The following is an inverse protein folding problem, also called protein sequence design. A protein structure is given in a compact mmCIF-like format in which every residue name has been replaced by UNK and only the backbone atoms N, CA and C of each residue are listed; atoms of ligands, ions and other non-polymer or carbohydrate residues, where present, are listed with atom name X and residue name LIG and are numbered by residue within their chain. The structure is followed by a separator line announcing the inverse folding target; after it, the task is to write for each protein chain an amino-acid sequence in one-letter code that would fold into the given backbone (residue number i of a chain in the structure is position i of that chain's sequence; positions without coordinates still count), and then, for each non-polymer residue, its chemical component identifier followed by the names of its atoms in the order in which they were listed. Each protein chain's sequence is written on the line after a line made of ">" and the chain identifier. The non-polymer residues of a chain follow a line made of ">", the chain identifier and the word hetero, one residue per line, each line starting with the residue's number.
data_IF_636463715894
#
_entry.id   IF_636463715894
#
_cell.length_a   1.000
_cell.length_b   1.000
_cell.length_c   1.000
_cell.angle_alpha   90.00
_cell.angle_beta   90.00
_cell.angle_gamma   90.00
#
_symmetry.space_group_name_H-M   'P 1'
#
loop_
_entity.id
_entity.type
_entity.pdbx_description
1 polymer ?
#
# COMPACT_ATOMS: atom_id res chain seq x y z
N UNK A 1 -3.82 -12.34 -12.98
CA UNK A 1 -3.65 -11.21 -12.72
C UNK A 1 -2.26 -11.64 -12.03
N UNK A 2 -1.34 -10.70 -11.77
CA UNK A 2 0.01 -11.09 -11.13
C UNK A 2 -0.47 -10.65 -9.57
N UNK A 3 -1.11 -9.77 -9.27
CA UNK A 3 -1.42 -9.44 -8.11
C UNK A 3 -2.87 -9.68 -7.38
N UNK A 4 -2.85 -10.58 -6.46
CA UNK A 4 -3.89 -11.11 -5.12
C UNK A 4 -4.07 -10.35 -4.63
N UNK A 5 -5.55 -9.71 -3.74
CA UNK A 5 -5.74 -9.59 -2.63
C UNK A 5 -6.27 -10.46 -1.60
N UNK A 6 -5.89 -10.58 -0.33
CA UNK A 6 -5.82 -11.48 0.58
C UNK A 6 -6.96 -10.31 1.47
N UNK A 7 -8.47 -10.56 1.90
CA UNK A 7 -8.80 -9.78 2.87
C UNK A 7 -9.01 -10.48 4.30
N UNK A 8 -9.29 -10.16 5.47
CA UNK A 8 -8.71 -10.28 6.40
C UNK A 8 -9.73 -9.49 7.59
N UNK A 9 -10.44 -10.64 8.48
CA UNK A 9 -11.44 -9.86 9.00
C UNK A 9 -10.88 -9.65 10.40
N UNK A 10 -9.45 -9.87 10.75
CA UNK A 10 -8.30 -9.86 11.71
C UNK A 10 -7.68 -8.53 11.33
N UNK A 11 -7.50 -7.62 12.02
CA UNK A 11 -6.44 -6.54 11.80
C UNK A 11 -5.04 -6.52 11.57
N UNK A 12 -4.60 -6.41 10.10
CA UNK A 12 -3.16 -7.01 10.09
C UNK A 12 -2.50 -5.75 10.57
N UNK A 13 -2.45 -4.47 10.28
CA UNK A 13 -1.23 -3.29 10.68
C UNK A 13 -1.95 -2.36 11.36
N UNK A 14 -0.80 -1.72 12.40
CA UNK A 14 -1.58 -1.14 13.05
C UNK A 14 -1.30 0.66 12.67
N UNK A 15 -0.65 0.59 11.47
CA UNK A 15 0.23 1.82 11.04
C UNK A 15 -0.65 1.67 9.56
N UNK A 16 -0.05 2.86 8.75
CA UNK A 16 -0.55 2.81 7.64
C UNK A 16 0.23 1.90 6.25
N UNK A 17 -0.47 1.62 5.61
CA UNK A 17 0.03 0.70 4.80
C UNK A 17 1.05 0.51 4.00
N UNK A 18 1.73 -0.52 4.57
CA UNK A 18 2.84 -1.01 3.89
C UNK A 18 3.18 -1.74 2.88
N UNK A 19 4.71 -1.67 2.03
CA UNK A 19 5.10 -1.91 1.06
C UNK A 19 6.20 -2.53 1.30
N UNK A 20 6.41 -4.08 0.77
CA UNK A 20 7.76 -4.59 0.89
C UNK A 20 7.62 -5.33 -0.38
N UNK A 21 9.44 -5.14 -1.27
CA UNK A 21 9.98 -5.79 -2.03
C UNK A 21 10.83 -6.84 -2.01
N UNK A 22 11.14 -8.07 -2.40
CA UNK A 22 11.84 -8.97 -2.67
C UNK A 22 13.32 -8.51 -2.67
N UNK A 23 14.24 -7.35 -3.44
CA UNK A 23 15.28 -6.81 -3.60
C UNK A 23 15.55 -6.32 -2.42
N UNK A 24 14.20 -5.95 -1.21
CA UNK A 24 14.78 -5.44 0.05
C UNK A 24 15.16 -6.62 1.47
N UNK A 25 14.88 -7.56 0.55
CA UNK A 25 14.81 -8.29 1.68
C UNK A 25 15.47 -8.80 2.85
N UNK A 26 16.85 -8.33 2.48
CA UNK A 26 17.90 -8.03 3.84
C UNK A 26 17.41 -6.83 4.50
N UNK A 27 16.75 -5.75 4.31
CA UNK A 27 16.53 -4.58 5.15
C UNK A 27 15.50 -5.08 5.77
N UNK A 28 14.58 -6.06 5.73
CA UNK A 28 12.70 -6.03 6.05
C UNK A 28 13.76 -7.27 7.45
N UNK A 29 12.67 -6.51 8.65
CA UNK A 29 13.10 -7.06 10.27
C UNK A 29 11.78 -7.99 10.62
N UNK A 30 10.70 -7.90 9.92
CA UNK A 30 9.90 -8.38 9.88
C UNK A 30 9.86 -10.48 9.61
N UNK A 31 9.42 -10.96 10.33
CA UNK A 31 9.63 -12.10 10.18
C UNK A 31 8.14 -13.13 9.18
N UNK A 32 7.19 -12.55 9.02
CA UNK A 32 6.26 -12.91 8.62
C UNK A 32 6.14 -12.34 7.32
N UNK A 33 6.66 -11.09 6.87
CA UNK A 33 7.15 -10.55 5.39
C UNK A 33 8.21 -11.09 4.72
N UNK A 34 8.98 -11.74 5.58
CA UNK A 34 10.09 -12.24 5.01
C UNK A 34 9.58 -13.77 4.66
N UNK A 35 9.04 -14.43 5.70
CA UNK A 35 8.26 -15.92 5.21
C UNK A 35 7.78 -15.68 3.80
N UNK A 36 6.94 -14.92 3.46
CA UNK A 36 6.18 -14.37 2.45
C UNK A 36 6.70 -14.29 0.91
N UNK A 37 7.99 -13.09 1.01
CA UNK A 37 8.60 -13.03 0.43
C UNK A 37 9.54 -14.08 -0.53
N UNK A 38 10.14 -15.06 0.77
CA UNK A 38 10.74 -16.25 0.31
C UNK A 38 10.09 -16.93 -0.37
N UNK A 39 8.65 -17.37 -0.72
CA UNK A 39 8.22 -18.05 -1.63
C UNK A 39 7.98 -17.79 -3.21
N UNK A 40 8.95 -18.95 -3.34
CA UNK A 40 9.14 -19.00 -5.22
C UNK A 40 7.95 -18.02 -5.70
N UNK A 41 8.70 -17.15 -6.87
CA UNK A 41 7.97 -16.12 -7.86
C UNK A 41 7.16 -15.13 -6.83
N UNK A 42 6.76 -14.68 -5.37
CA UNK A 42 6.76 -13.98 -5.03
C UNK A 42 7.79 -12.61 -5.15
N UNK A 43 7.04 -11.11 -5.48
CA UNK A 43 7.91 -10.13 -5.93
C UNK A 43 7.77 -8.94 -4.88
N UNK A 44 6.38 -9.06 -4.61
CA UNK A 44 6.46 -7.71 -3.31
C UNK A 44 5.06 -8.49 -2.86
N UNK A 45 4.89 -7.86 -1.19
CA UNK A 45 3.72 -8.14 -0.47
C UNK A 45 3.38 -5.95 -0.43
N UNK A 46 2.26 -5.92 -0.08
CA UNK A 46 2.13 -5.07 0.64
C UNK A 46 0.57 -5.33 1.92
N UNK A 47 0.91 -4.58 3.28
CA UNK A 47 -0.25 -5.23 4.59
C UNK A 47 -1.03 -3.38 4.68
N UNK A 48 -1.97 -3.58 4.85
CA UNK A 48 -2.69 -2.14 5.25
C UNK A 48 -3.77 -2.98 6.60
N UNK A 49 -4.43 -2.42 6.82
CA UNK A 49 -5.68 -2.64 7.84
C UNK A 49 -5.88 -4.17 8.01
N UNK A 50 -6.78 -4.58 6.83
CA UNK A 50 -7.85 -5.28 6.89
C UNK A 50 -7.31 -5.92 5.91
N UNK A 51 -6.51 -5.81 4.52
CA UNK A 51 -5.67 -6.57 3.25
C UNK A 51 -4.28 -6.99 3.26
N UNK A 52 -3.89 -7.76 2.72
CA UNK A 52 -3.01 -8.09 2.14
C UNK A 52 -2.50 -8.56 0.67
N UNK A 53 -1.79 -7.34 0.26
CA UNK A 53 -1.52 -7.96 -1.60
C UNK A 53 -0.74 -8.57 -1.55
N UNK A 54 -0.28 -9.70 -2.49
CA UNK A 54 0.81 -10.14 -2.62
C UNK A 54 0.95 -10.06 -4.31
N UNK A 55 2.27 -9.42 -4.61
CA UNK A 55 2.23 -9.59 -6.53
C UNK A 55 3.59 -10.58 -6.68
N UNK A 56 3.40 -11.64 -7.74
CA UNK A 56 3.98 -12.74 -7.91
C UNK A 56 4.67 -12.63 -9.57
N UNK A 57 5.47 -12.59 -9.69
CA UNK A 57 6.45 -13.33 -11.31
C UNK A 57 4.94 -13.99 -12.31
N UNK A 58 5.17 -13.50 -13.39
CA UNK A 58 4.63 -14.44 -14.63
C UNK A 58 4.74 -15.87 -14.69
N UNK A 59 5.37 -16.62 -14.22
CA UNK A 59 5.98 -18.30 -14.16
C UNK A 59 4.89 -18.82 -13.37
N UNK A 60 5.10 -18.47 -12.00
CA UNK A 60 4.44 -18.82 -10.74
C UNK A 60 2.78 -18.49 -10.49
N UNK A 61 2.34 -20.15 -10.33
CA UNK A 61 0.98 -20.53 -10.41
C UNK A 61 0.51 -19.58 -8.81
N UNK A 62 -0.73 -19.15 -8.84
CA UNK A 62 -1.90 -18.71 -7.56
C UNK A 62 -2.21 -20.00 -7.04
N UNK A 63 -2.46 -21.64 -7.78
CA UNK A 63 -3.21 -22.45 -6.99
C UNK A 63 -1.84 -22.70 -5.74
N UNK A 64 -0.48 -22.74 -6.48
CA UNK A 64 1.02 -22.74 -5.33
C UNK A 64 0.49 -22.26 -4.30
N UNK A 65 0.54 -20.65 -4.57
CA UNK A 65 0.65 -19.38 -3.57
C UNK A 65 -0.17 -19.26 -2.65
N UNK A 66 -1.54 -19.50 -2.95
CA UNK A 66 -2.91 -18.86 -2.48
C UNK A 66 -2.70 -19.47 -0.72
N UNK A 67 -2.50 -21.25 -0.99
CA UNK A 67 -3.00 -22.02 0.15
C UNK A 67 -1.69 -21.33 1.26
N UNK A 68 -0.32 -21.63 0.48
CA UNK A 68 0.84 -21.43 1.39
C UNK A 68 0.35 -19.64 2.02
N UNK A 69 -0.19 -18.83 1.34
CA UNK A 69 -0.16 -17.60 2.15
C UNK A 69 -1.30 -17.46 3.03
N UNK A 70 -2.11 -18.10 2.67
CA UNK A 70 -3.43 -18.25 3.51
C UNK A 70 -3.17 -18.89 4.55
N UNK A 71 -2.12 -20.24 4.67
CA UNK A 71 -1.80 -20.92 5.82
C UNK A 71 -0.69 -20.30 6.65
N UNK A 72 0.08 -19.27 6.12
CA UNK A 72 0.79 -18.29 7.00
C UNK A 72 0.24 -17.16 7.45
N UNK A 73 -0.61 -16.46 7.28
CA UNK A 73 -1.49 -15.81 7.92
C UNK A 73 -1.93 -16.45 9.05
N UNK A 74 -3.01 -17.73 8.85
CA UNK A 74 -3.46 -18.41 9.82
C UNK A 74 -2.69 -18.73 11.15
N UNK A 75 -1.44 -19.28 10.82
CA UNK A 75 -0.48 -19.89 11.30
C UNK A 75 0.15 -18.56 12.48
N UNK A 76 0.12 -17.24 11.55
CA UNK A 76 0.64 -16.17 12.50
C UNK A 76 -0.57 -16.15 13.37
N UNK A 77 -2.12 -15.90 12.86
CA UNK A 77 -2.96 -15.77 13.99
C UNK A 77 -3.77 -16.23 14.96
N UNK A 78 -2.81 -17.53 15.32
CA UNK A 78 -3.23 -18.71 16.07
C UNK A 78 -1.58 -18.41 17.18
N UNK A 79 -0.65 -18.17 16.57
CA UNK A 79 0.50 -18.06 17.04
C UNK A 79 0.50 -16.74 18.16
N UNK A 80 -0.06 -15.64 17.23
CA UNK A 80 0.05 -14.28 17.67
C UNK A 80 -1.46 -13.66 17.49
N UNK A 81 -1.82 -13.28 18.51
CA UNK A 81 -2.94 -12.24 18.78
C UNK A 81 -3.06 -10.99 18.27
N UNK A 82 -1.67 -10.75 17.52
CA UNK A 82 -1.43 -9.27 17.73
C UNK A 82 -1.21 -9.12 16.04
N UNK A 83 -1.29 -7.66 15.26
CA UNK A 83 -1.48 -7.46 14.04
C UNK A 83 -0.03 -7.66 13.32
N UNK A 84 0.30 -7.97 12.34
CA UNK A 84 1.40 -8.24 11.57
C UNK A 84 2.29 -7.00 11.69
N UNK A 85 1.85 -6.17 11.45
CA UNK A 85 2.88 -4.71 11.79
C UNK A 85 2.58 -4.55 12.72
N UNK A 86 3.36 -3.77 13.48
CA UNK A 86 2.64 -3.27 15.00
C UNK A 86 3.68 -1.59 14.72
N UNK A 87 2.99 -0.61 15.44
CA UNK A 87 3.28 0.87 15.60
C UNK A 87 4.64 1.14 15.78
N UNK A 88 4.96 -0.01 17.08
CA UNK A 88 6.58 0.45 17.84
C UNK A 88 7.71 -0.71 17.01
N UNK A 89 7.23 -0.81 15.47
CA UNK A 89 8.77 -1.49 15.01
C UNK A 89 8.31 -0.64 13.77
N UNK A 90 7.93 0.76 13.88
CA UNK A 90 7.57 1.61 12.28
C UNK A 90 8.49 2.89 13.13
N UNK A 91 9.85 3.37 12.52
CA UNK A 91 10.16 4.53 12.47
C UNK A 91 9.45 5.25 11.91
N UNK A 92 8.98 6.27 12.72
CA UNK A 92 8.66 7.34 12.05
C UNK A 92 9.33 8.19 12.35
N UNK A 93 9.56 8.77 11.25
CA UNK A 93 10.13 10.29 11.05
C UNK A 93 8.60 11.47 10.58
N UNK A 94 8.46 11.35 12.24
CA UNK A 94 7.20 12.42 12.44
C UNK A 94 8.46 13.64 12.41
N UNK A 95 8.72 14.37 10.90
CA UNK A 95 8.69 15.58 10.56
C UNK A 95 7.14 16.26 10.71
N UNK A 96 6.98 16.58 12.24
CA UNK A 96 5.95 17.87 12.69
C UNK A 96 6.30 19.06 12.17
N UNK A 97 5.60 19.24 10.99
CA UNK A 97 5.32 20.32 10.10
C UNK A 97 3.76 20.50 10.85
N UNK A 98 3.38 22.09 11.05
CA UNK A 98 2.08 22.70 11.41
C UNK A 98 1.37 22.38 9.75
N UNK A 99 0.88 21.43 9.65
CA UNK A 99 -0.29 20.83 8.54
C UNK A 99 -1.08 21.63 7.89
N UNK A 100 -0.25 22.55 6.96
CA UNK A 100 -1.61 23.59 6.24
C UNK A 100 -2.43 22.74 6.17
N UNK A 101 -4.12 24.18 6.13
CA UNK A 101 -4.75 23.50 6.54
C UNK A 101 -5.22 22.53 4.78
N UNK A 102 -4.43 23.10 3.51
CA UNK A 102 -4.25 22.83 2.17
C UNK A 102 -4.45 21.37 2.69
N UNK A 103 -3.07 20.97 3.03
CA UNK A 103 -3.01 19.42 3.00
C UNK A 103 -3.26 18.83 3.96
N UNK A 104 -4.05 19.25 5.06
CA UNK A 104 -5.27 18.13 5.47
C UNK A 104 -6.44 17.88 4.13
N UNK A 105 -6.81 18.56 4.09
CA UNK A 105 -7.51 18.60 2.95
C UNK A 105 -7.67 17.60 1.90
N UNK A 106 -6.36 17.79 1.10
CA UNK A 106 -5.56 16.90 0.36
C UNK A 106 -5.74 15.26 0.60
N UNK A 107 -5.11 15.60 2.27
CA UNK A 107 -5.23 14.23 2.71
C UNK A 107 -6.51 13.42 2.95
N UNK A 108 -7.33 14.31 3.41
CA UNK A 108 -8.80 13.70 3.93
C UNK A 108 -9.52 13.76 2.39
N UNK A 109 -9.08 13.76 1.35
CA UNK A 109 -9.76 13.44 0.18
C UNK A 109 -8.92 12.09 -0.68
N UNK A 110 -7.92 12.02 -0.45
CA UNK A 110 -7.15 10.64 -0.71
C UNK A 110 -7.69 9.47 0.25
N UNK A 111 -7.34 9.91 1.74
CA UNK A 111 -8.25 8.57 2.38
C UNK A 111 -9.57 8.72 2.11
N UNK A 112 -10.29 8.98 1.61
CA UNK A 112 -11.78 9.16 1.82
C UNK A 112 -12.36 8.96 0.02
N UNK A 113 -11.66 9.21 -0.73
CA UNK A 113 -12.30 8.96 -1.98
C UNK A 113 -11.53 7.95 -2.95
N UNK A 114 -9.98 8.64 -2.57
CA UNK A 114 -9.22 7.71 -3.78
C UNK A 114 -8.84 6.29 -2.92
N UNK A 115 -8.36 6.42 -2.15
CA UNK A 115 -7.71 4.89 -1.10
C UNK A 115 -8.43 3.97 -1.22
N UNK A 116 -10.28 4.22 -0.70
CA UNK A 116 -11.40 2.95 -1.24
C UNK A 116 -11.27 2.43 -2.72
N UNK A 117 -10.73 3.82 -3.52
CA UNK A 117 -11.01 2.84 -5.24
C UNK A 117 -9.39 2.39 -5.33
N UNK A 118 -8.45 2.40 -4.95
CA UNK A 118 -7.34 1.78 -5.44
C UNK A 118 -7.07 0.47 -4.45
N UNK A 119 -7.72 0.64 -3.32
CA UNK A 119 -7.92 -0.31 -2.21
C UNK A 119 -8.35 -1.74 -3.26
N UNK A 120 -9.28 -1.26 -4.05
CA UNK A 120 -10.47 -2.66 -4.56
C UNK A 120 -9.43 -3.81 -5.45
N UNK A 121 -8.65 -2.67 -5.88
CA UNK A 121 -7.32 -3.37 -7.17
C UNK A 121 -6.04 -4.04 -6.14
N UNK A 122 -6.27 -3.55 -5.27
CA UNK A 122 -4.88 -4.21 -3.99
C UNK A 122 -3.99 -3.71 -4.18
N UNK A 123 -4.36 -2.28 -4.46
CA UNK A 123 -3.20 -1.25 -4.28
C UNK A 123 -3.34 -0.25 -3.23
N UNK A 124 -2.73 0.94 -2.96
CA UNK A 124 -2.11 2.21 -2.23
C UNK A 124 -1.95 3.21 -2.36
N UNK A 125 -2.27 4.55 -1.95
CA UNK A 125 -1.79 5.81 -2.49
C UNK A 125 -1.55 6.59 -0.99
N UNK A 126 0.01 7.15 -1.52
CA UNK A 126 0.64 7.73 0.22
C UNK A 126 0.79 9.21 -0.40
N UNK A 127 0.47 10.34 0.31
CA UNK A 127 0.68 11.46 0.28
C UNK A 127 2.17 11.43 0.27
N UNK A 128 3.03 12.35 -0.48
CA UNK A 128 3.80 12.91 -0.51
C UNK A 128 4.54 14.15 0.35
N UNK A 129 3.78 14.98 -0.56
CA UNK A 129 4.51 16.36 -0.31
C UNK A 129 3.09 17.04 -1.11
N UNK A 130 2.98 18.78 -1.01
CA UNK A 130 2.14 19.47 -1.41
C UNK A 130 3.59 20.54 -1.86
N UNK A 131 3.22 21.24 -2.68
CA UNK A 131 4.04 22.41 -3.58
C UNK A 131 3.63 23.41 -4.48
N UNK A 132 2.92 24.16 -3.81
CA UNK A 132 2.93 25.79 -5.48
C UNK A 132 1.53 24.45 -6.58
N UNK A 133 0.96 24.09 -5.78
CA UNK A 133 -0.37 23.81 -6.40
C UNK A 133 -0.01 22.45 -7.10
N UNK A 134 1.57 21.87 -6.56
CA UNK A 134 1.58 20.35 -6.96
C UNK A 134 1.37 19.48 -6.10
N UNK A 135 0.92 18.20 -6.36
CA UNK A 135 0.45 16.95 -4.95
C UNK A 135 1.25 16.05 -5.02
N UNK A 136 2.18 15.50 -4.67
CA UNK A 136 3.20 14.67 -4.62
C UNK A 136 2.54 13.06 -4.29
N UNK A 137 2.58 12.16 -4.95
CA UNK A 137 1.87 10.91 -4.14
C UNK A 137 2.77 9.75 -4.52
N UNK A 138 2.43 8.53 -3.83
CA UNK A 138 3.06 7.57 -4.07
C UNK A 138 2.39 6.47 -4.09
N UNK A 139 2.21 5.81 -5.39
CA UNK A 139 1.59 4.67 -5.69
C UNK A 139 2.21 3.48 -4.97
N UNK A 140 0.98 2.25 -4.52
CA UNK A 140 1.94 0.91 -3.66
C UNK A 140 1.12 -0.04 -4.86
N UNK A 141 1.83 -1.72 -4.41
CA UNK A 141 0.73 -2.71 -4.27
C UNK A 141 0.52 -2.85 -6.01
N UNK A 142 -0.64 -2.99 -6.58
CA UNK A 142 -0.71 -3.70 -7.68
C UNK A 142 -0.66 -2.19 -8.60
N UNK A 143 -1.37 -0.94 -8.41
CA UNK A 143 -0.99 -0.45 -8.83
C UNK A 143 0.42 0.74 -9.73
N UNK A 144 1.45 -0.27 -8.29
CA UNK A 144 2.75 0.39 -8.54
C UNK A 144 3.26 -0.34 -9.85
N UNK A 145 4.03 0.44 -10.97
CA UNK A 145 4.83 -0.30 -12.15
C UNK A 145 4.29 -0.86 -13.79
N UNK A 146 3.18 -0.49 -13.36
CA UNK A 146 1.65 -0.65 -15.06
C UNK A 146 1.97 1.32 -15.35
N UNK A 147 2.55 1.51 -16.73
CA UNK A 147 2.58 2.35 -16.89
C UNK A 147 1.07 2.99 -17.60
N UNK A 148 0.35 2.41 -17.99
CA UNK A 148 -1.21 2.72 -18.16
C UNK A 148 -2.06 3.04 -17.28
N UNK A 149 -1.91 1.91 -16.24
CA UNK A 149 -2.34 1.97 -15.20
C UNK A 149 -2.53 3.42 -13.95
N UNK A 150 -1.02 3.74 -14.12
CA UNK A 150 -0.51 4.68 -13.22
C UNK A 150 -0.87 6.03 -14.23
N UNK A 151 -0.60 6.23 -15.07
CA UNK A 151 -1.84 6.81 -15.86
C UNK A 151 -2.91 7.59 -15.67
N UNK A 152 -3.65 6.89 -15.49
CA UNK A 152 -5.48 7.11 -15.45
C UNK A 152 -5.68 6.98 -13.89
N UNK A 153 -4.70 6.91 -13.39
CA UNK A 153 -4.92 6.57 -11.63
C UNK A 153 -4.24 8.34 -11.45
N UNK A 154 -3.44 8.37 -11.88
CA UNK A 154 -2.77 9.76 -11.88
C UNK A 154 -3.94 10.72 -12.15
N UNK A 155 -4.27 10.99 -13.62
CA UNK A 155 -5.73 11.75 -13.80
C UNK A 155 -6.65 11.76 -13.39
N UNK A 156 -7.32 10.52 -12.55
CA UNK A 156 -8.49 10.94 -11.71
C UNK A 156 -8.06 10.86 -10.54
N UNK A 157 -7.12 11.12 -9.69
CA UNK A 157 -6.79 11.25 -8.41
C UNK A 157 -6.79 12.79 -8.85
N UNK A 158 -6.11 13.37 -9.72
CA UNK A 158 -6.18 15.15 -10.16
C UNK A 158 -7.34 15.61 -10.54
N UNK A 159 -8.54 14.96 -11.05
CA UNK A 159 -9.17 15.45 -11.27
C UNK A 159 -10.10 15.77 -10.19
N UNK A 160 -10.29 14.74 -9.13
CA UNK A 160 -10.84 15.12 -7.75
C UNK A 160 -9.92 15.78 -6.94
N UNK A 161 -8.80 15.92 -6.74
CA UNK A 161 -8.28 16.66 -5.94
C UNK A 161 -8.77 18.41 -6.31
N UNK A 162 -8.35 18.33 -7.80
CA UNK A 162 -8.76 19.92 -8.38
C UNK A 162 -10.40 20.33 -8.04
N UNK A 163 -10.88 19.19 -8.05
CA UNK A 163 -12.57 19.37 -7.20
C UNK A 163 -13.01 19.47 -6.18
N UNK A 164 -12.51 18.91 -5.11
CA UNK A 164 -12.16 19.18 -3.83
C UNK A 164 -11.58 20.28 -2.99
N UNK A 165 -10.38 20.46 -3.62
CA UNK A 165 -9.46 21.40 -3.09
C UNK A 165 -8.64 22.59 -3.95
N UNK A 166 -9.61 23.44 -4.20
CA UNK A 166 -8.99 24.39 -5.23
C UNK A 166 -7.58 25.07 -5.30
N UNK A 167 -6.64 24.59 -4.53
CA UNK A 167 -5.54 25.40 -4.56
C UNK A 167 -4.57 24.27 -5.28
N UNK A 168 -5.14 22.83 -5.69
CA UNK A 168 -4.34 21.84 -6.23
C UNK A 168 -4.58 22.22 -7.86
N UNK A 169 -3.38 22.05 -8.55
CA UNK A 169 -3.32 22.41 -10.12
C UNK A 169 -3.35 20.81 -10.57
N UNK A 170 -2.38 20.30 -10.01
CA UNK A 170 -1.60 19.35 -10.61
C UNK A 170 -1.09 18.15 -9.86
N UNK A 171 -1.38 16.89 -10.16
CA UNK A 171 -1.07 15.77 -9.40
C UNK A 171 0.71 14.65 -10.09
N UNK A 172 1.46 14.61 -9.00
CA UNK A 172 2.68 13.86 -9.58
C UNK A 172 2.56 12.68 -9.23
N UNK A 173 2.90 11.28 -9.72
CA UNK A 173 2.98 10.27 -9.16
C UNK A 173 4.46 9.19 -9.21
N UNK A 174 4.60 9.01 -8.00
CA UNK A 174 5.65 8.48 -8.20
C UNK A 174 6.20 6.98 -7.80
#
# INVERSE_FOLDING_TARGET
>A
PNALKFLSEKQLSEVETQEFQKKDLSQIKNEFVKNILNFDGVELVLISKNFMSVKKDEKTSWDTLKPSIISSINDHFEKNKEPIILKNNVVFNEKNHDEDETIQKIKDVLETKVRPAVAKDGGDIQFISFNKGIVNVKLKGSCSGCPSSTMTLKQGVQNLLCHYVKEVKSVEAS
#
